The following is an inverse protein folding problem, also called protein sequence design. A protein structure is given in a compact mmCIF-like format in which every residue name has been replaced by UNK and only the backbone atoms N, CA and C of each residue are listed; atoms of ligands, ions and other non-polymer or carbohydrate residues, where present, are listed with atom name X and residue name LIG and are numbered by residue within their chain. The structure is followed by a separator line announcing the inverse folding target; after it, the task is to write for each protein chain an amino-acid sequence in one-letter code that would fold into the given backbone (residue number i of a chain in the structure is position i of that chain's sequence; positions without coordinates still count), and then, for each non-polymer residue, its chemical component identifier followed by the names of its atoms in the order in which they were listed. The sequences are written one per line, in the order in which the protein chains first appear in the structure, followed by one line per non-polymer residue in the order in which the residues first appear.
data_IF_258823118173
#
_entry.id   IF_258823118173
#
_cell.length_a   1.000
_cell.length_b   1.000
_cell.length_c   1.000
_cell.angle_alpha   90.00
_cell.angle_beta   90.00
_cell.angle_gamma   90.00
#
_symmetry.space_group_name_H-M   'P 1'
#
loop_
_entity.id
_entity.type
_entity.pdbx_description
1 polymer ?
#
# COMPACT_ATOMS: atom_id res chain seq x y z
N UNK A 1 -8.92 7.98 20.97
CA UNK A 1 -8.52 7.17 20.56
C UNK A 1 -8.43 7.33 18.97
N UNK A 2 -7.29 7.08 18.56
CA UNK A 2 -6.84 7.01 17.02
C UNK A 2 -7.80 6.10 16.41
N UNK A 3 -9.43 5.97 15.95
CA UNK A 3 -9.56 5.04 15.01
C UNK A 3 -8.82 4.78 14.18
N UNK A 4 -7.99 4.33 13.92
CA UNK A 4 -7.67 3.09 12.58
C UNK A 4 -8.37 2.91 12.08
N UNK A 5 -8.30 3.07 10.56
CA UNK A 5 -9.13 2.54 9.57
C UNK A 5 -9.07 0.94 9.46
N UNK A 6 -10.59 0.64 9.26
CA UNK A 6 -10.34 -1.06 9.24
C UNK A 6 -10.37 -1.56 8.00
N UNK A 7 -9.97 -0.78 7.29
CA UNK A 7 -9.94 -1.24 5.46
C UNK A 7 -8.44 -0.51 5.18
N UNK A 8 -7.30 -1.57 5.00
CA UNK A 8 -5.96 -0.55 4.40
C UNK A 8 -5.56 -0.72 3.12
N UNK A 9 -5.30 -0.54 2.42
CA UNK A 9 -4.10 -0.09 1.21
C UNK A 9 -2.48 0.03 1.63
N UNK A 10 -2.13 -1.37 1.94
CA UNK A 10 -1.25 -0.95 2.66
C UNK A 10 0.31 -1.43 1.02
N UNK A 11 1.42 -0.50 1.24
CA UNK A 11 2.21 -0.69 0.35
C UNK A 11 3.96 -0.99 0.85
N UNK A 12 4.50 -1.81 0.68
CA UNK A 12 6.06 -1.89 1.10
C UNK A 12 7.21 -1.18 0.24
N UNK A 13 8.13 -0.60 0.11
CA UNK A 13 9.07 -0.29 -0.91
C UNK A 13 9.97 -0.67 -0.20
N UNK A 14 11.51 -1.13 -0.91
CA UNK A 14 12.76 -1.26 -1.07
C UNK A 14 13.07 0.00 -1.03
N UNK A 15 13.22 0.74 -0.37
CA UNK A 15 13.97 2.35 -0.20
C UNK A 15 14.81 2.58 -0.54
N UNK A 16 15.65 2.14 -1.60
CA UNK A 16 17.33 2.73 -2.24
C UNK A 16 16.20 3.74 -3.17
N UNK A 17 17.42 4.69 -4.24
CA UNK A 17 17.10 5.34 -5.43
C UNK A 17 15.76 5.37 -6.05
N UNK A 18 15.94 4.02 -6.81
CA UNK A 18 14.98 3.01 -7.26
C UNK A 18 13.61 3.38 -6.65
N UNK A 19 13.81 3.05 -5.60
CA UNK A 19 12.36 2.70 -4.62
C UNK A 19 11.82 4.41 -4.39
N UNK A 20 12.60 5.36 -3.97
CA UNK A 20 11.81 6.49 -4.11
C UNK A 20 11.48 6.98 -5.14
N UNK A 21 12.06 6.73 -6.77
CA UNK A 21 11.14 6.89 -7.90
C UNK A 21 9.76 6.38 -7.79
N UNK A 22 9.70 5.00 -7.48
CA UNK A 22 8.18 4.64 -8.01
C UNK A 22 7.99 4.74 -6.80
N UNK A 23 8.18 5.37 -5.94
CA UNK A 23 7.18 5.84 -4.32
C UNK A 23 6.64 7.38 -5.24
N UNK A 24 7.35 8.24 -5.82
CA UNK A 24 6.63 9.16 -6.71
C UNK A 24 5.69 8.97 -7.87
N UNK A 25 5.85 7.79 -8.73
CA UNK A 25 4.97 7.00 -9.57
C UNK A 25 4.34 6.82 -9.42
N UNK A 26 3.86 6.15 -7.79
CA UNK A 26 3.20 5.45 -7.11
C UNK A 26 2.61 7.15 -6.46
N UNK A 27 2.43 8.12 -5.93
CA UNK A 27 1.55 9.22 -5.64
C UNK A 27 1.38 10.01 -6.82
N UNK A 28 2.22 10.14 -7.65
CA UNK A 28 1.39 10.58 -9.16
C UNK A 28 0.11 9.98 -9.92
N UNK A 29 0.37 8.47 -9.61
CA UNK A 29 -1.09 7.61 -10.10
C UNK A 29 -2.10 7.95 -9.52
N UNK A 30 -2.45 7.99 -8.62
CA UNK A 30 -3.13 8.67 -7.56
C UNK A 30 -3.68 10.17 -7.16
N UNK A 31 -5.03 10.07 -6.51
CA UNK A 31 -5.47 11.42 -6.22
C UNK A 31 -5.61 11.55 -4.11
N UNK A 32 -4.95 10.44 -3.49
CA UNK A 32 -5.48 10.27 -2.50
C UNK A 32 -4.05 10.11 -1.39
N UNK A 33 -3.98 11.08 -0.89
CA UNK A 33 -2.33 11.17 0.29
C UNK A 33 -2.83 9.78 1.45
N UNK A 34 -2.17 9.19 1.62
CA UNK A 34 -1.39 8.20 2.45
C UNK A 34 -1.68 8.90 3.72
N UNK A 35 -2.57 8.38 4.70
CA UNK A 35 -2.47 8.96 6.08
C UNK A 35 -1.24 8.40 7.09
N UNK A 36 -0.72 7.20 6.93
CA UNK A 36 0.87 7.23 7.40
C UNK A 36 1.68 6.51 5.97
N UNK A 37 3.13 7.26 6.21
CA UNK A 37 4.15 7.00 5.41
C UNK A 37 5.48 7.01 6.42
N UNK A 38 6.10 5.81 6.36
CA UNK A 38 7.11 5.62 7.76
C UNK A 38 8.11 4.66 6.77
N UNK A 39 9.70 5.47 7.51
CA UNK A 39 10.48 4.49 6.72
C UNK A 39 11.21 3.92 8.00
N UNK A 40 11.43 2.40 7.72
CA UNK A 40 12.51 1.80 8.68
C UNK A 40 13.00 0.65 8.65
N UNK A 41 14.43 0.34 8.57
CA UNK A 41 15.16 -0.61 8.24
C UNK A 41 15.06 -0.74 6.15
N UNK A 42 15.07 0.48 5.37
CA UNK A 42 15.67 0.89 3.89
C UNK A 42 14.14 0.42 3.93
N UNK A 43 13.08 -0.14 4.26
CA UNK A 43 11.51 0.23 3.83
C UNK A 43 10.77 0.86 3.75
N UNK A 44 10.33 1.28 2.82
CA UNK A 44 9.12 2.11 3.08
C UNK A 44 8.08 2.00 2.99
N UNK A 45 6.96 2.05 4.06
CA UNK A 45 5.86 1.39 4.88
C UNK A 45 4.62 3.13 4.18
N UNK A 46 3.68 2.47 3.55
CA UNK A 46 2.81 3.55 3.56
C UNK A 46 1.51 2.75 3.16
N UNK A 47 0.61 3.61 3.98
CA UNK A 47 -1.04 3.58 4.37
C UNK A 47 -1.72 4.02 3.87
N UNK A 48 -2.97 3.40 3.27
CA UNK A 48 -4.43 4.30 2.90
C UNK A 48 -5.34 3.77 3.51
N UNK A 49 -6.22 4.70 4.62
CA UNK A 49 -7.21 4.52 4.89
C UNK A 49 -8.47 4.51 4.18
N UNK A 50 -9.71 3.69 4.15
CA UNK A 50 -10.92 2.96 3.22
C UNK A 50 -11.87 3.25 3.99
N UNK A 51 -12.91 3.72 4.10
CA UNK A 51 -14.48 3.16 4.89
C UNK A 51 -15.09 2.29 4.30
N UNK A 52 -14.76 1.32 3.56
CA UNK A 52 -15.55 -0.05 2.64
C UNK A 52 -14.17 -0.56 2.56
N UNK A 53 -14.52 -2.35 2.27
CA UNK A 53 -13.67 -3.02 1.69
C UNK A 53 -13.50 -2.85 0.51
N UNK A 54 -14.52 -3.13 -0.28
CA UNK A 54 -14.95 -2.34 -1.95
C UNK A 54 -13.67 -1.42 -2.43
N UNK A 55 -13.17 -0.44 -1.48
CA UNK A 55 -12.72 0.74 -1.67
C UNK A 55 -11.52 0.52 -1.42
N UNK A 56 -11.46 0.32 -0.62
CA UNK A 56 -9.68 -0.53 -0.69
C UNK A 56 -9.45 -1.95 -1.73
N UNK A 57 -10.01 -2.31 -2.01
CA UNK A 57 -10.18 -3.05 -2.91
C UNK A 57 -9.60 -2.51 -4.81
N UNK A 58 -10.71 -1.39 -4.87
CA UNK A 58 -10.71 -0.75 -5.89
C UNK A 58 -9.01 -0.04 -6.18
N UNK A 59 -8.98 0.42 -4.83
CA UNK A 59 -8.23 1.29 -4.88
C UNK A 59 -6.54 0.54 -5.42
N UNK A 60 -6.40 -0.56 -4.51
CA UNK A 60 -5.05 -1.80 -4.62
C UNK A 60 -5.10 -2.37 -6.16
N UNK A 61 -6.42 -1.92 -6.63
CA UNK A 61 -6.40 -2.74 -8.07
C UNK A 61 -5.14 -2.10 -8.90
N UNK A 62 -5.77 -0.51 -8.81
CA UNK A 62 -5.34 0.47 -9.55
C UNK A 62 -3.75 0.49 -9.38
N UNK A 63 -3.33 -0.23 -8.37
CA UNK A 63 -1.72 -0.27 -8.09
C UNK A 63 -1.26 -1.14 -8.67
N UNK A 64 -1.87 -2.03 -9.23
CA UNK A 64 -1.30 -3.76 -9.74
C UNK A 64 -0.45 -3.47 -10.90
N UNK A 65 -0.54 -2.68 -11.84
CA UNK A 65 0.76 -1.90 -12.78
C UNK A 65 2.26 -1.74 -12.07
N UNK A 66 2.60 -1.52 -11.32
CA UNK A 66 3.55 -1.20 -10.07
C UNK A 66 3.88 -2.74 -9.78
N UNK A 67 3.04 -3.91 -10.05
CA UNK A 67 3.43 -5.31 -9.22
C UNK A 67 5.06 -5.91 -9.93
N UNK A 68 5.35 -5.51 -11.29
CA UNK A 68 6.29 -6.04 -11.87
C UNK A 68 7.56 -5.09 -11.20
N UNK A 69 7.65 -4.14 -10.42
CA UNK A 69 8.60 -3.03 -10.32
C UNK A 69 9.39 -4.25 -9.00
N UNK A 70 10.62 -4.58 -8.60
CA UNK A 70 11.32 -5.14 -8.07
C UNK A 70 11.26 -4.23 -6.85
N UNK A 71 11.41 -3.17 -6.38
CA UNK A 71 11.32 -2.45 -5.45
C UNK A 71 10.02 -2.32 -4.73
N UNK A 72 9.05 -2.51 -5.57
CA UNK A 72 7.64 -3.09 -4.84
C UNK A 72 7.52 -4.13 -4.18
N UNK A 73 7.65 -4.56 -2.78
CA UNK A 73 7.95 -5.89 -2.02
C UNK A 73 6.70 -6.55 -1.33
N UNK A 74 5.25 -5.28 -0.85
CA UNK A 74 4.01 -5.61 -0.81
C UNK A 74 3.53 -4.67 -1.13
N UNK A 75 2.30 -5.47 -1.77
CA UNK A 75 0.92 -4.69 -2.22
C UNK A 75 -0.41 -5.65 -1.32
N UNK A 76 -1.15 -4.91 -0.45
CA UNK A 76 -1.88 -5.93 -0.09
C UNK A 76 -3.86 -4.76 0.01
N UNK A 77 -4.29 -5.10 0.14
CA UNK A 77 -6.07 -4.55 0.46
C UNK A 77 -6.09 -5.46 2.01
N UNK A 78 -6.44 -4.60 2.86
CA UNK A 78 -6.48 -5.36 4.04
C UNK A 78 -7.45 -5.11 5.00
N UNK A 79 -8.47 -6.15 5.62
CA UNK A 79 -9.27 -6.07 6.31
C UNK A 79 -8.65 -6.44 7.72
N UNK A 80 -8.74 -5.30 8.99
CA UNK A 80 -7.92 -5.67 9.81
C UNK A 80 -8.86 -6.38 10.92
N UNK A 81 -10.51 -6.68 10.78
CA UNK A 81 -11.10 -7.48 11.74
C UNK A 81 -10.99 -9.08 10.78
N UNK A 82 -10.81 -9.08 9.54
CA UNK A 82 -11.22 -10.25 8.73
C UNK A 82 -10.27 -10.62 7.90
N UNK A 83 -8.67 -10.72 8.07
CA UNK A 83 -7.84 -11.47 7.12
C UNK A 83 -7.95 -12.59 6.40
N UNK A 84 -8.98 -13.13 6.40
CA UNK A 84 -9.35 -13.73 5.28
C UNK A 84 -10.37 -13.27 3.88
N UNK A 85 -10.68 -11.39 4.01
CA UNK A 85 -11.64 -11.19 3.04
C UNK A 85 -10.24 -10.02 2.96
N UNK A 86 -9.24 -10.21 3.07
CA UNK A 86 -8.12 -9.49 2.50
C UNK A 86 -7.26 -10.02 0.75
N UNK A 87 -7.46 -9.49 0.62
CA UNK A 87 -6.32 -9.40 -1.13
C UNK A 87 -4.91 -8.82 -0.88
N UNK A 88 -3.96 -10.42 -0.82
CA UNK A 88 -2.31 -10.07 -1.50
C UNK A 88 -2.21 -10.03 -2.96
N UNK A 89 -1.60 -8.59 -3.60
CA UNK A 89 -1.02 -8.68 -5.00
C UNK A 89 0.23 -9.00 -5.06
N UNK A 90 1.20 -8.77 -3.72
CA UNK A 90 2.44 -9.27 -4.01
C UNK A 90 2.44 -9.46 -2.53
N UNK A 91 3.48 -10.17 -2.23
CA UNK A 91 4.59 -10.25 -1.09
C UNK A 91 5.73 -11.30 -1.16
N UNK A 92 6.87 -10.60 -1.16
CA UNK A 92 8.25 -11.03 -1.39
C UNK A 92 8.73 -10.08 -0.16
N UNK A 93 8.48 -10.23 0.83
CA UNK A 93 8.99 -10.42 2.34
C UNK A 93 10.33 -11.09 2.62
#
# INVERSE_FOLDING_TARGET
MSNLPNYDVIIWINYNPFGKKLEEDILSSIDIEPYERSEYDGVLDIHWGFKSLDDAMKFSFNLKEFLKNPNLILLKASDINNPNASIVYKDER
#
